data_IF_380211527998
#
_entry.id   IF_380211527998
#
_cell.length_a   1.000
_cell.length_b   1.000
_cell.length_c   1.000
_cell.angle_alpha   90.00
_cell.angle_beta   90.00
_cell.angle_gamma   90.00
#
_symmetry.space_group_name_H-M   'P 1'
#
loop_
_entity.id
_entity.type
_entity.pdbx_description
1 polymer ?
#
# COMPACT_ATOMS: atom_id res chain seq x y z
N UNK A 1 -3.33 12.02 11.20
CA UNK A 1 -4.88 12.03 11.46
C UNK A 1 -5.19 12.58 10.21
N UNK A 2 -6.11 12.16 9.57
CA UNK A 2 -7.12 12.28 8.50
C UNK A 2 -8.35 13.05 9.29
N UNK A 3 -8.20 14.74 8.93
CA UNK A 3 -9.16 15.53 9.66
C UNK A 3 -10.10 15.44 8.31
N UNK A 4 -11.55 15.22 8.77
CA UNK A 4 -12.60 15.12 8.08
C UNK A 4 -12.85 16.49 7.66
N UNK A 5 -13.13 16.30 6.09
CA UNK A 5 -13.45 17.60 5.51
C UNK A 5 -12.02 18.53 4.85
N UNK A 6 -10.73 17.32 4.45
CA UNK A 6 -9.27 18.01 4.15
C UNK A 6 -9.46 16.99 3.03
N UNK A 7 -9.06 17.04 1.71
CA UNK A 7 -8.80 16.60 0.36
C UNK A 7 -8.01 15.62 0.54
N UNK A 8 -8.11 14.31 0.10
CA UNK A 8 -7.09 13.30 0.12
C UNK A 8 -6.08 13.29 -0.87
N UNK A 9 -5.04 14.33 -0.28
CA UNK A 9 -3.55 14.30 -0.81
C UNK A 9 -2.88 12.71 -2.00
N UNK A 10 -2.13 12.89 -2.68
CA UNK A 10 -1.68 11.73 -3.36
C UNK A 10 -0.56 11.46 -2.06
N UNK A 11 0.05 12.48 -1.50
CA UNK A 11 1.07 12.17 -0.64
C UNK A 11 0.13 11.57 0.35
N UNK A 12 -0.64 11.76 0.89
CA UNK A 12 -1.62 10.89 1.97
C UNK A 12 -1.93 9.16 1.56
N UNK A 13 -2.26 9.09 0.10
CA UNK A 13 -2.67 8.15 -0.36
C UNK A 13 -1.35 7.10 -0.78
N UNK A 14 0.37 7.63 -0.69
CA UNK A 14 1.09 7.22 -0.78
C UNK A 14 1.08 6.38 0.34
N UNK A 15 1.51 7.11 1.94
CA UNK A 15 1.73 6.92 2.92
C UNK A 15 0.46 5.70 3.32
N UNK A 16 -0.74 5.59 2.82
CA UNK A 16 -1.30 5.07 3.32
C UNK A 16 -1.19 3.34 2.70
N UNK A 17 -1.04 4.21 1.13
CA UNK A 17 -0.73 2.40 0.46
C UNK A 17 0.37 1.53 1.15
N UNK A 18 1.66 1.84 1.70
CA UNK A 18 2.79 1.82 2.00
C UNK A 18 2.32 1.43 3.14
N UNK A 19 1.36 1.83 4.14
CA UNK A 19 1.16 1.47 5.35
C UNK A 19 0.40 -0.02 5.38
N UNK A 20 -0.32 0.16 4.25
CA UNK A 20 -1.08 -1.71 3.55
C UNK A 20 -0.43 -2.74 3.31
N UNK A 21 0.89 -1.99 2.24
CA UNK A 21 1.78 -3.26 1.97
C UNK A 21 2.88 -3.86 3.26
N UNK A 22 3.34 -3.02 3.84
CA UNK A 22 4.02 -3.26 5.14
C UNK A 22 3.08 -4.02 6.18
N UNK A 23 1.95 -4.22 6.29
CA UNK A 23 0.62 -5.07 7.24
C UNK A 23 1.04 -6.26 6.54
N UNK A 24 0.84 -6.51 4.97
CA UNK A 24 0.38 -7.47 4.43
C UNK A 24 1.56 -8.31 4.16
N UNK A 25 2.62 -7.42 3.98
CA UNK A 25 4.00 -8.57 4.39
C UNK A 25 4.84 -8.88 5.65
N UNK A 26 4.35 -7.97 6.31
CA UNK A 26 3.90 -8.86 7.91
C UNK A 26 3.38 -10.10 8.60
N UNK A 27 2.11 -9.80 7.71
CA UNK A 27 0.82 -10.89 7.62
C UNK A 27 1.94 -12.33 7.37
N UNK A 28 2.26 -12.10 5.23
CA UNK A 28 3.03 -13.22 4.69
C UNK A 28 4.00 -13.65 5.74
N UNK A 29 4.69 -12.67 6.15
CA UNK A 29 5.92 -13.50 7.10
C UNK A 29 5.80 -14.20 7.79
N UNK A 30 4.79 -14.15 8.86
CA UNK A 30 3.92 -15.01 9.67
C UNK A 30 3.48 -16.37 9.22
N UNK A 31 2.52 -16.31 8.56
CA UNK A 31 1.69 -17.22 7.88
C UNK A 31 1.63 -17.80 6.73
N UNK A 32 2.79 -17.46 6.05
CA UNK A 32 2.57 -18.01 4.87
C UNK A 32 3.39 -19.42 4.42
N UNK A 33 4.04 -19.77 5.77
CA UNK A 33 4.46 -21.27 5.91
C UNK A 33 4.83 -21.08 7.50
N UNK A 34 5.27 -22.41 7.60
CA UNK A 34 5.55 -22.93 9.02
C UNK A 34 4.05 -23.37 10.27
N UNK A 35 4.40 -23.35 11.09
CA UNK A 35 3.27 -23.87 12.36
C UNK A 35 1.30 -23.42 12.16
N UNK A 36 2.14 -21.62 12.09
CA UNK A 36 0.75 -21.20 12.24
C UNK A 36 0.35 -20.92 10.55
N UNK A 37 0.86 -21.92 9.46
CA UNK A 37 0.57 -21.20 8.15
C UNK A 37 -1.26 -21.17 8.01
N UNK A 38 -1.43 -20.06 6.86
CA UNK A 38 -2.93 -20.15 6.76
C UNK A 38 -3.30 -21.02 5.57
N UNK A 39 -4.27 -21.24 5.30
CA UNK A 39 -5.30 -21.92 3.91
C UNK A 39 -4.80 -21.11 2.93
N UNK A 40 -3.89 -22.12 1.59
CA UNK A 40 -3.51 -21.46 0.32
C UNK A 40 -4.07 -20.58 -0.05
N UNK A 41 -5.34 -20.31 -0.22
CA UNK A 41 -6.08 -19.03 -0.81
C UNK A 41 -6.46 -18.12 -0.07
N UNK A 42 -6.11 -17.83 1.26
CA UNK A 42 -5.86 -16.92 1.77
C UNK A 42 -4.87 -16.10 1.66
N UNK A 43 -3.24 -17.32 1.48
CA UNK A 43 -2.27 -16.44 0.84
C UNK A 43 -2.13 -16.04 -0.33
N UNK A 44 -2.45 -16.65 -1.47
CA UNK A 44 -2.74 -16.71 -2.37
C UNK A 44 -3.56 -14.84 -2.97
N UNK A 45 -4.67 -14.65 -1.74
CA UNK A 45 -5.56 -13.26 -2.00
C UNK A 45 -4.15 -12.54 -1.76
N UNK A 46 -3.53 -12.37 -0.20
CA UNK A 46 -2.50 -11.69 0.31
C UNK A 46 -1.44 -11.24 -0.51
N UNK A 47 -0.99 -12.34 -1.61
CA UNK A 47 0.40 -12.04 -2.63
C UNK A 47 -0.36 -10.95 -3.21
N UNK A 48 -1.25 -11.61 -4.04
CA UNK A 48 -2.64 -11.09 -5.26
C UNK A 48 -2.61 -9.58 -4.41
N UNK A 49 -2.98 -9.14 -3.34
CA UNK A 49 -3.66 -7.91 -2.94
C UNK A 49 -2.39 -6.84 -2.46
N UNK A 50 -0.92 -7.50 -2.20
CA UNK A 50 0.27 -6.97 -2.82
C UNK A 50 0.82 -6.84 -3.83
N UNK A 51 0.95 -7.50 -4.84
CA UNK A 51 1.01 -6.95 -5.88
C UNK A 51 0.27 -5.73 -6.64
N UNK A 52 -1.12 -5.67 -6.50
CA UNK A 52 -2.07 -4.76 -6.60
C UNK A 52 -1.50 -3.54 -5.87
N UNK A 53 -1.30 -3.22 -4.84
CA UNK A 53 -1.02 -2.30 -3.94
C UNK A 53 0.51 -1.66 -4.39
N UNK A 54 1.38 -2.31 -4.87
CA UNK A 54 2.40 -2.21 -4.88
C UNK A 54 2.12 -1.61 -6.46
N UNK A 55 1.57 -2.12 -7.64
CA UNK A 55 1.38 -0.63 -8.97
C UNK A 55 0.95 0.44 -8.28
N UNK A 56 -0.48 0.34 -7.45
CA UNK A 56 -1.68 1.59 -6.84
C UNK A 56 0.00 2.80 -6.31
N UNK A 57 1.09 2.11 -5.12
CA UNK A 57 2.05 2.78 -5.00
C UNK A 57 2.45 3.85 -5.86
N UNK A 58 3.12 3.32 -6.75
CA UNK A 58 4.02 3.58 -8.29
C UNK A 58 2.86 4.56 -8.30
N UNK A 59 2.03 4.58 -9.19
CA UNK A 59 1.11 5.04 -9.47
C UNK A 59 0.64 6.59 -8.90
N UNK A 60 0.54 6.36 -7.47
CA UNK A 60 0.61 7.98 -6.54
C UNK A 60 2.01 8.35 -6.40
N UNK A 61 3.18 7.58 -6.49
CA UNK A 61 4.74 7.99 -6.48
C UNK A 61 4.45 9.68 -7.91
N UNK A 62 4.30 8.78 -8.89
CA UNK A 62 4.36 9.60 -10.32
C UNK A 62 3.80 11.03 -10.00
N UNK A 63 2.57 10.45 -9.03
CA UNK A 63 1.32 12.03 -9.20
C UNK A 63 1.93 12.94 -8.16
N UNK A 64 2.54 12.38 -6.88
CA UNK A 64 3.28 13.16 -6.07
C UNK A 64 4.28 14.12 -6.53
N UNK A 65 5.29 13.52 -7.35
CA UNK A 65 6.46 13.68 -7.94
C UNK A 65 5.88 14.97 -8.98
N UNK A 66 4.86 14.58 -9.89
CA UNK A 66 3.96 15.79 -10.91
C UNK A 66 3.54 17.12 -9.84
N UNK A 67 2.82 16.69 -8.51
CA UNK A 67 2.28 17.61 -7.93
C UNK A 67 3.21 18.48 -7.57
N UNK A 68 4.59 18.18 -7.16
CA UNK A 68 5.78 18.74 -6.33
C UNK A 68 6.27 19.50 -7.30
N UNK A 69 6.82 19.22 -8.62
CA UNK A 69 6.87 19.80 -9.73
C UNK A 69 6.32 20.97 -10.32
N UNK A 70 4.60 21.14 -10.20
CA UNK A 70 3.93 22.28 -10.34
C UNK A 70 3.65 23.12 -9.40
N UNK A 71 3.64 23.06 -8.45
CA UNK A 71 4.35 23.27 -7.35
C UNK A 71 5.48 24.53 -7.10
N UNK A 72 6.72 24.39 -7.95
CA UNK A 72 8.11 24.19 -7.91
C UNK A 72 7.94 25.39 -9.21
N UNK A 73 6.92 25.82 -10.12
CA UNK A 73 7.00 26.91 -10.97
C UNK A 73 6.08 27.83 -10.49
#
# INVERSE_FOLDING_TARGET
>A
MISAGQPITYDVKLSTVRALIAGKQDWLSRFASGKAKRPDHEIDQKRTELLVLGTIAEDYERAVEVTKARAAQ
#
